data_IF_711027864653
#
_entry.id   IF_711027864653
#
_cell.length_a   1.000
_cell.length_b   1.000
_cell.length_c   1.000
_cell.angle_alpha   90.00
_cell.angle_beta   90.00
_cell.angle_gamma   90.00
#
_symmetry.space_group_name_H-M   'P 1'
#
loop_
_entity.id
_entity.type
_entity.pdbx_description
1 polymer ?
#
# COMPACT_ATOMS: atom_id res chain seq x y z
N UNK A 1 7.66 -24.07 7.08
CA UNK A 1 6.58 -23.92 8.53
C UNK A 1 7.38 -23.55 9.76
N UNK A 2 7.90 -23.12 10.79
CA UNK A 2 8.35 -23.13 11.44
C UNK A 2 8.10 -24.41 12.41
N UNK A 3 8.50 -25.19 12.80
CA UNK A 3 7.84 -26.20 13.47
C UNK A 3 8.14 -25.72 14.90
N UNK A 4 7.27 -26.70 15.90
CA UNK A 4 7.78 -26.23 17.26
C UNK A 4 9.16 -26.18 17.62
N UNK A 5 9.48 -27.57 17.52
CA UNK A 5 11.21 -27.67 17.10
C UNK A 5 12.12 -26.50 17.14
N UNK A 6 11.57 -25.91 16.08
CA UNK A 6 12.38 -24.55 15.83
C UNK A 6 12.32 -23.49 17.00
N UNK A 7 11.09 -23.29 17.83
CA UNK A 7 10.98 -22.28 19.22
C UNK A 7 12.02 -23.07 20.23
N UNK A 8 11.85 -24.37 20.37
CA UNK A 8 12.87 -24.85 21.49
C UNK A 8 14.41 -24.74 21.10
N UNK A 9 15.09 -24.46 20.04
CA UNK A 9 16.15 -24.57 19.47
C UNK A 9 16.62 -23.22 19.16
N UNK A 10 15.79 -21.92 18.58
CA UNK A 10 16.19 -20.87 18.27
C UNK A 10 15.71 -19.82 19.30
N UNK A 11 16.53 -18.96 20.13
CA UNK A 11 16.50 -17.86 21.02
C UNK A 11 15.09 -17.11 20.34
N UNK A 12 15.29 -16.51 18.80
CA UNK A 12 15.01 -14.90 17.81
C UNK A 12 14.10 -15.60 17.50
N UNK A 13 13.71 -16.61 17.59
CA UNK A 13 12.11 -17.03 16.94
C UNK A 13 11.60 -16.79 18.40
N UNK A 14 11.91 -17.28 19.56
CA UNK A 14 10.74 -17.27 21.19
C UNK A 14 10.47 -15.45 21.08
N UNK A 15 11.86 -14.40 21.07
CA UNK A 15 11.84 -13.40 21.30
C UNK A 15 10.72 -12.68 20.35
N UNK A 16 10.25 -12.96 19.14
CA UNK A 16 9.59 -12.62 17.89
C UNK A 16 8.05 -12.72 18.81
N UNK A 17 7.91 -13.80 19.05
CA UNK A 17 6.62 -14.23 19.93
C UNK A 17 6.14 -13.75 20.95
N UNK A 18 7.11 -13.04 22.16
CA UNK A 18 6.59 -12.74 23.69
C UNK A 18 5.89 -12.00 23.80
N UNK A 19 5.44 -11.07 22.60
CA UNK A 19 4.26 -9.99 22.92
C UNK A 19 2.50 -10.83 22.78
N UNK A 20 2.46 -12.22 22.20
CA UNK A 20 1.52 -12.90 22.32
C UNK A 20 1.43 -13.20 24.36
N UNK A 21 1.10 -12.32 24.95
CA UNK A 21 1.19 -13.26 26.29
C UNK A 21 -0.60 -13.86 26.47
N UNK A 22 -1.52 -13.49 25.74
CA UNK A 22 -2.88 -13.49 25.45
C UNK A 22 -3.46 -15.09 25.52
N UNK A 23 -2.32 -15.88 24.68
CA UNK A 23 -2.30 -17.13 23.95
C UNK A 23 -2.30 -17.66 25.43
N UNK A 24 -1.64 -17.33 27.03
CA UNK A 24 -1.77 -18.44 27.87
C UNK A 24 -3.43 -18.58 28.52
N UNK A 25 -3.98 -17.42 29.00
CA UNK A 25 -5.53 -17.38 29.07
C UNK A 25 -6.01 -18.43 27.93
N UNK A 26 -5.75 -18.38 26.83
CA UNK A 26 -6.61 -19.26 25.83
C UNK A 26 -6.23 -20.59 26.20
N UNK A 27 -5.20 -21.42 26.83
CA UNK A 27 -5.27 -22.80 26.73
C UNK A 27 -5.59 -22.98 27.83
N UNK A 28 -5.12 -22.56 29.53
CA UNK A 28 -5.53 -22.78 30.65
C UNK A 28 -5.78 -20.97 31.71
N UNK A 29 -6.62 -21.44 32.31
CA UNK A 29 -6.60 -19.92 33.42
C UNK A 29 -5.02 -19.77 34.10
N UNK A 30 -4.62 -18.99 33.94
CA UNK A 30 -2.95 -18.44 34.71
C UNK A 30 -3.23 -17.67 35.89
N UNK A 31 -3.24 -18.54 37.22
CA UNK A 31 -3.48 -18.14 38.42
C UNK A 31 -2.22 -17.25 38.73
N UNK A 32 -2.77 -15.72 38.93
CA UNK A 32 -1.57 -14.55 39.31
C UNK A 32 -2.08 -14.37 40.53
N UNK A 33 -1.12 -14.02 40.98
CA UNK A 33 -0.65 -12.71 42.25
C UNK A 33 -1.81 -11.66 42.42
N UNK A 34 -2.20 -10.89 43.72
CA UNK A 34 -2.91 -10.33 44.07
C UNK A 34 -3.13 -8.66 42.94
N UNK A 35 -1.65 -8.71 43.28
CA UNK A 35 -0.88 -7.84 41.89
C UNK A 35 -1.33 -7.51 40.27
N UNK A 36 -1.78 -9.15 40.05
CA UNK A 36 -2.30 -9.01 38.91
C UNK A 36 -0.88 -9.12 38.03
N UNK A 37 0.54 -9.01 38.22
CA UNK A 37 1.66 -9.07 37.79
C UNK A 37 2.59 -10.21 37.56
N UNK A 38 2.80 -11.11 39.03
CA UNK A 38 3.09 -11.93 39.06
C UNK A 38 2.77 -13.01 38.75
N UNK A 39 3.69 -13.96 39.26
CA UNK A 39 3.51 -15.32 39.31
C UNK A 39 4.43 -16.22 39.96
N UNK A 40 3.65 -17.08 40.87
CA UNK A 40 5.28 -17.96 42.10
C UNK A 40 5.11 -19.21 41.45
N UNK A 41 6.73 -19.51 41.40
CA UNK A 41 7.01 -20.82 40.71
C UNK A 41 6.02 -22.10 40.97
N UNK A 42 5.37 -21.69 42.20
CA UNK A 42 4.42 -23.20 42.42
C UNK A 42 3.06 -22.80 41.44
N UNK A 43 2.46 -21.74 41.37
CA UNK A 43 1.68 -21.29 40.31
C UNK A 43 1.69 -21.79 39.06
N UNK A 44 3.20 -21.49 38.54
CA UNK A 44 3.79 -22.04 37.24
C UNK A 44 3.92 -23.49 36.97
N UNK A 45 4.62 -24.04 38.35
CA UNK A 45 4.32 -25.61 37.95
C UNK A 45 3.25 -26.10 37.81
N UNK A 46 1.94 -25.63 38.28
CA UNK A 46 0.80 -26.29 38.43
C UNK A 46 -0.11 -25.65 37.35
N UNK A 47 0.27 -24.89 36.57
CA UNK A 47 -0.19 -24.09 35.75
C UNK A 47 0.27 -24.99 34.02
N UNK A 48 1.76 -25.57 34.17
CA UNK A 48 2.12 -26.47 33.13
C UNK A 48 2.09 -27.91 33.80
N UNK A 49 2.01 -28.33 34.56
CA UNK A 49 1.70 -29.80 35.07
C UNK A 49 3.21 -30.74 35.12
N UNK A 50 3.89 -30.01 35.67
CA UNK A 50 4.92 -30.24 35.94
C UNK A 50 5.71 -29.87 37.58
N UNK A 51 6.95 -31.06 37.55
CA UNK A 51 7.68 -30.89 38.88
C UNK A 51 8.16 -29.38 39.11
N UNK A 52 7.90 -28.63 40.04
CA UNK A 52 8.81 -27.66 40.25
C UNK A 52 10.51 -27.82 40.24
N UNK A 53 11.01 -28.84 40.10
CA UNK A 53 12.76 -29.29 39.73
C UNK A 53 12.55 -28.90 38.71
N UNK A 54 11.70 -29.75 37.37
CA UNK A 54 11.87 -29.72 35.78
C UNK A 54 11.84 -27.92 35.71
N UNK A 55 11.14 -26.66 36.52
CA UNK A 55 11.24 -25.54 35.87
C UNK A 55 12.49 -24.94 36.35
N UNK A 56 12.75 -25.42 37.64
CA UNK A 56 14.43 -24.69 38.46
C UNK A 56 15.28 -25.32 37.00
N UNK A 57 15.27 -26.35 36.76
CA UNK A 57 16.50 -27.15 35.88
C UNK A 57 16.51 -25.93 34.31
N UNK A 58 15.25 -25.84 34.39
CA UNK A 58 14.67 -25.10 32.86
C UNK A 58 15.64 -23.27 32.77
N UNK A 59 15.21 -22.77 34.37
CA UNK A 59 15.68 -21.44 34.54
C UNK A 59 16.94 -21.39 34.82
N UNK A 60 17.54 -23.00 35.83
CA UNK A 60 19.05 -22.72 35.81
C UNK A 60 20.15 -22.75 34.01
N UNK A 61 19.34 -23.35 32.94
CA UNK A 61 19.97 -23.51 31.76
C UNK A 61 20.06 -22.02 30.81
N UNK A 62 18.64 -21.54 31.43
CA UNK A 62 18.10 -20.00 30.23
C UNK A 62 17.84 -18.91 31.02
N UNK A 63 18.62 -18.85 32.62
CA UNK A 63 19.12 -17.85 33.29
C UNK A 63 18.57 -16.40 32.93
N UNK A 64 19.62 -16.46 31.74
CA UNK A 64 19.97 -15.01 31.26
C UNK A 64 18.74 -14.52 30.39
N UNK A 65 17.97 -15.09 29.62
CA UNK A 65 16.91 -15.40 28.63
C UNK A 65 15.73 -14.97 29.72
N UNK A 66 15.40 -15.97 30.56
CA UNK A 66 14.29 -15.56 31.06
C UNK A 66 14.42 -14.56 32.52
N UNK A 67 15.33 -14.25 32.67
CA UNK A 67 15.94 -12.80 33.85
C UNK A 67 15.41 -11.58 32.59
N UNK A 68 16.20 -11.38 31.58
CA UNK A 68 15.70 -10.52 30.34
C UNK A 68 13.94 -10.40 30.09
N UNK A 69 13.49 -11.48 30.13
CA UNK A 69 11.88 -11.42 29.80
C UNK A 69 10.69 -11.41 31.37
N UNK A 70 11.75 -11.00 32.46
CA UNK A 70 10.54 -10.73 33.61
C UNK A 70 10.80 -11.76 34.91
N UNK A 71 11.77 -12.43 34.59
CA UNK A 71 11.73 -13.58 36.01
C UNK A 71 12.71 -12.63 37.10
N UNK A 72 12.18 -12.88 38.15
CA UNK A 72 12.83 -11.81 39.59
C UNK A 72 12.98 -13.02 40.51
N UNK A 73 14.23 -13.11 41.34
CA UNK A 73 14.76 -13.55 42.12
C UNK A 73 14.82 -12.53 43.27
N UNK A 74 13.62 -12.58 44.13
CA UNK A 74 13.88 -11.81 45.42
C UNK A 74 14.43 -12.65 46.44
N UNK A 75 15.17 -11.99 47.33
CA UNK A 75 16.24 -12.14 48.85
C UNK A 75 16.41 -11.65 49.94
N UNK A 76 16.30 -11.97 50.81
CA UNK A 76 16.20 -11.10 51.98
C UNK A 76 15.51 -10.32 52.25
N UNK A 77 15.92 -8.88 52.37
CA UNK A 77 14.87 -7.24 52.53
C UNK A 77 14.06 -7.70 51.79
N UNK A 78 13.94 -7.62 50.33
CA UNK A 78 13.45 -7.18 49.04
C UNK A 78 12.05 -8.21 49.87
N UNK A 79 12.60 -10.07 49.83
CA UNK A 79 11.14 -10.48 50.33
C UNK A 79 10.45 -10.33 51.73
N UNK A 80 10.90 -9.41 52.26
CA UNK A 80 10.11 -9.31 53.45
C UNK A 80 9.13 -7.74 52.97
N UNK A 81 9.82 -7.18 52.39
CA UNK A 81 8.89 -5.89 52.17
C UNK A 81 7.85 -6.58 50.75
N UNK A 82 8.07 -7.33 49.79
CA UNK A 82 6.92 -7.98 49.28
C UNK A 82 6.03 -8.64 49.88
N UNK A 83 6.46 -9.80 51.11
CA UNK A 83 5.72 -10.48 51.79
C UNK A 83 4.81 -9.59 52.50
N UNK A 84 5.02 -8.35 53.09
CA UNK A 84 4.67 -7.45 54.07
C UNK A 84 3.17 -6.62 53.05
N UNK A 85 3.77 -6.18 51.82
CA UNK A 85 3.06 -5.11 50.96
C UNK A 85 2.22 -5.90 50.05
N UNK A 86 2.47 -7.06 49.31
CA UNK A 86 1.65 -7.84 48.63
C UNK A 86 0.92 -9.45 49.19
N UNK A 87 1.21 -9.93 50.16
CA UNK A 87 1.10 -11.01 50.42
C UNK A 87 -0.32 -10.78 51.87
N UNK A 88 0.13 -9.62 52.81
CA UNK A 88 -0.79 -9.10 54.04
C UNK A 88 -2.52 -8.75 53.32
N UNK A 89 -2.56 -8.57 51.75
CA UNK A 89 -3.83 -8.55 51.63
C UNK A 89 -4.60 -9.66 50.91
N UNK A 90 -3.96 -11.14 50.93
CA UNK A 90 -4.29 -12.58 50.77
C UNK A 90 -4.16 -13.79 51.63
N UNK A 91 -3.71 -13.46 52.78
CA UNK A 91 -3.53 -14.25 53.88
C UNK A 91 -4.45 -14.69 54.76
N UNK A 92 -6.13 -14.93 54.09
CA UNK A 92 -7.53 -14.73 54.44
C UNK A 92 -8.32 -15.69 54.20
N UNK A 93 -8.24 -16.09 52.53
CA UNK A 93 -8.59 -16.83 51.85
C UNK A 93 -8.54 -18.28 51.13
N UNK A 94 -7.28 -18.76 51.95
CA UNK A 94 -6.34 -19.97 51.38
C UNK A 94 -5.68 -20.79 52.43
N UNK A 95 -6.06 -21.26 52.59
CA UNK A 95 -5.24 -22.44 54.29
C UNK A 95 -4.36 -22.83 54.15
N UNK A 96 -3.46 -22.60 53.01
CA UNK A 96 -1.78 -23.31 52.76
C UNK A 96 -1.59 -22.18 53.98
N UNK A 97 -1.10 -23.18 54.97
CA UNK A 97 -0.15 -22.32 55.95
C UNK A 97 1.22 -22.07 55.52
N UNK A 98 1.84 -20.70 55.21
CA UNK A 98 2.91 -20.32 54.33
C UNK A 98 4.28 -20.88 55.09
N UNK A 99 5.16 -21.45 54.72
CA UNK A 99 6.31 -22.14 54.86
C UNK A 99 7.17 -20.43 55.57
N UNK A 100 7.48 -20.23 56.55
CA UNK A 100 7.85 -18.82 57.47
C UNK A 100 9.38 -19.11 57.37
N UNK A 101 9.96 -19.99 56.21
CA UNK A 101 11.00 -20.08 55.77
C UNK A 101 11.90 -20.10 54.76
N UNK A 102 11.36 -19.70 53.61
CA UNK A 102 11.24 -19.54 52.30
C UNK A 102 12.78 -18.49 52.55
N UNK A 103 14.19 -18.60 52.31
CA UNK A 103 15.18 -17.63 52.01
C UNK A 103 15.14 -17.06 50.37
N UNK A 104 14.64 -17.33 49.38
CA UNK A 104 14.37 -17.13 48.52
C UNK A 104 12.99 -17.16 47.63
N UNK A 105 12.87 -16.24 46.78
CA UNK A 105 11.46 -16.49 46.09
C UNK A 105 11.83 -16.03 44.99
N UNK A 106 10.68 -16.96 44.04
CA UNK A 106 11.10 -15.93 42.14
C UNK A 106 9.52 -16.00 42.06
N UNK A 107 9.95 -15.16 40.95
CA UNK A 107 9.10 -14.11 40.52
C UNK A 107 8.84 -14.17 38.97
N UNK A 108 7.74 -14.82 38.14
CA UNK A 108 7.36 -14.27 36.84
C UNK A 108 6.48 -13.53 36.60
N UNK A 109 6.65 -13.03 35.19
CA UNK A 109 5.83 -11.87 34.66
C UNK A 109 4.80 -12.78 33.20
N UNK A 110 4.11 -12.48 33.26
CA UNK A 110 3.19 -13.21 32.17
C UNK A 110 4.26 -13.44 31.12
N UNK A 111 5.00 -12.46 30.45
CA UNK A 111 6.11 -12.79 29.77
C UNK A 111 7.29 -13.59 29.94
N UNK A 112 7.36 -13.79 30.80
CA UNK A 112 8.29 -15.11 31.46
C UNK A 112 7.75 -16.38 31.29
N UNK A 113 6.21 -16.62 31.87
CA UNK A 113 5.69 -17.78 31.86
C UNK A 113 5.53 -18.49 30.32
N UNK A 114 5.02 -17.33 29.51
CA UNK A 114 5.22 -17.45 28.27
C UNK A 114 6.65 -17.95 27.78
N UNK A 115 7.90 -17.49 27.95
CA UNK A 115 8.62 -18.03 27.45
C UNK A 115 9.41 -19.11 28.15
N UNK A 116 8.68 -19.59 29.66
CA UNK A 116 9.01 -21.33 29.80
C UNK A 116 8.26 -21.79 28.92
N UNK A 117 6.93 -21.61 28.64
CA UNK A 117 6.22 -22.59 27.32
C UNK A 117 6.88 -22.55 26.30
N UNK A 118 7.66 -21.91 25.83
CA UNK A 118 8.29 -22.43 24.64
C UNK A 118 9.72 -22.94 24.74
N UNK A 119 10.35 -22.82 26.38
CA UNK A 119 11.18 -24.01 26.57
C UNK A 119 11.02 -25.25 27.15
N UNK A 120 9.79 -25.55 27.71
CA UNK A 120 9.39 -26.74 27.99
C UNK A 120 9.08 -27.80 27.41
N UNK A 121 9.68 -28.48 27.14
CA UNK A 121 9.48 -29.82 26.13
C UNK A 121 8.18 -30.75 26.40
N UNK A 122 8.51 -31.34 27.99
CA UNK A 122 7.40 -32.61 28.21
C UNK A 122 6.19 -32.35 29.09
N UNK A 123 5.98 -31.00 28.67
CA UNK A 123 4.54 -30.55 29.02
C UNK A 123 3.33 -30.35 28.21
N UNK A 124 2.58 -30.98 28.01
CA UNK A 124 1.31 -31.14 27.16
C UNK A 124 0.80 -29.54 27.00
N UNK A 125 0.22 -28.92 28.37
CA UNK A 125 0.36 -27.55 27.77
C UNK A 125 1.28 -26.76 27.54
N UNK A 126 2.02 -26.99 27.82
CA UNK A 126 3.75 -26.02 26.78
C UNK A 126 3.19 -26.17 25.32
N UNK A 127 3.10 -27.49 25.26
CA UNK A 127 2.53 -28.01 23.73
C UNK A 127 1.90 -27.56 23.10
N UNK A 128 0.46 -27.06 23.76
CA UNK A 128 -0.62 -26.45 23.15
C UNK A 128 -0.12 -25.25 23.10
N UNK A 129 0.54 -24.56 24.29
CA UNK A 129 0.68 -23.30 24.11
C UNK A 129 2.01 -22.98 22.87
N UNK A 130 2.48 -23.66 22.45
CA UNK A 130 3.76 -23.72 21.00
C UNK A 130 2.43 -23.55 19.83
N UNK A 131 1.51 -24.33 19.88
CA UNK A 131 0.70 -25.05 18.54
C UNK A 131 0.09 -23.82 18.56
N UNK A 132 -0.91 -23.32 19.52
CA UNK A 132 -1.91 -22.38 19.58
C UNK A 132 -1.15 -21.20 19.13
N UNK A 133 0.40 -20.71 19.85
CA UNK A 133 1.41 -19.22 18.99
C UNK A 133 1.47 -19.76 17.67
N UNK A 134 1.73 -20.58 16.58
CA UNK A 134 2.29 -21.19 15.40
C UNK A 134 0.67 -20.82 14.58
N UNK A 135 -0.43 -21.60 15.26
CA UNK A 135 -1.46 -21.81 14.42
C UNK A 135 -2.58 -20.43 14.42
N UNK A 136 -2.17 -19.41 15.44
CA UNK A 136 -2.55 -18.08 15.41
C UNK A 136 -1.74 -17.12 14.26
N UNK A 137 -0.53 -17.29 14.25
CA UNK A 137 0.14 -16.90 13.02
C UNK A 137 -0.05 -17.38 11.83
N UNK A 138 -0.44 -18.47 11.64
CA UNK A 138 -0.74 -19.23 10.17
C UNK A 138 -2.28 -18.54 9.89
N UNK A 139 -3.16 -18.13 10.46
CA UNK A 139 -4.87 -17.63 10.83
C UNK A 139 -4.48 -16.45 10.30
N UNK A 140 -3.47 -15.78 10.92
CA UNK A 140 -3.83 -14.30 10.61
C UNK A 140 -2.86 -14.06 9.08
N UNK A 141 -2.33 -14.98 9.16
CA UNK A 141 -1.71 -14.80 7.66
C UNK A 141 -2.89 -15.64 6.49
N UNK A 142 -3.52 -16.20 6.92
CA UNK A 142 -4.36 -16.82 5.77
C UNK A 142 -5.69 -15.66 5.70
N UNK A 143 -6.34 -15.05 6.45
CA UNK A 143 -6.77 -13.97 6.36
C UNK A 143 -6.39 -12.49 6.06
N UNK A 144 -5.26 -12.23 6.42
CA UNK A 144 -4.16 -11.28 5.18
C UNK A 144 -4.11 -11.70 3.98
N UNK A 145 -3.96 -13.27 4.00
CA UNK A 145 -3.65 -13.33 2.66
C UNK A 145 -5.71 -13.58 1.79
N UNK A 146 -6.26 -13.75 2.21
CA UNK A 146 -7.40 -13.48 1.86
C UNK A 146 -8.32 -12.55 1.97
N UNK A 147 -7.93 -11.50 2.85
CA UNK A 147 -8.17 -9.99 2.29
C UNK A 147 -7.31 -9.53 1.23
N UNK A 148 -5.84 -9.97 0.40
CA UNK A 148 -5.35 -9.10 -0.38
C UNK A 148 -5.83 -9.92 -1.88
N UNK A 149 -6.14 -11.25 -1.65
CA UNK A 149 -7.08 -11.87 -2.99
C UNK A 149 -8.39 -11.16 -3.27
N UNK A 150 -9.20 -10.56 -2.52
CA UNK A 150 -10.00 -10.44 -2.01
C UNK A 150 -10.01 -8.60 -2.94
N UNK A 151 -8.71 -8.02 -3.10
CA UNK A 151 -8.11 -6.67 -3.31
C UNK A 151 -8.11 -6.79 -4.89
N UNK A 152 -7.43 -7.81 -4.90
CA UNK A 152 -6.83 -8.02 -6.20
C UNK A 152 -7.97 -8.58 -7.53
N UNK A 153 -8.23 -9.12 -6.79
CA UNK A 153 -9.88 -9.70 -7.74
C UNK A 153 -10.66 -8.60 -7.85
N UNK A 154 -11.08 -7.14 -6.68
CA UNK A 154 -11.32 -5.74 -6.87
C UNK A 154 -11.07 -5.32 -8.49
N UNK A 155 -9.30 -5.19 -7.89
CA UNK A 155 -8.62 -4.16 -9.24
C UNK A 155 -8.78 -4.92 -10.37
N UNK A 156 -8.66 -5.99 -10.90
CA UNK A 156 -8.73 -6.57 -11.90
C UNK A 156 -10.05 -6.37 -12.48
N UNK A 157 -10.95 -7.00 -11.60
CA UNK A 157 -12.53 -5.83 -12.32
C UNK A 157 -12.50 -4.85 -12.83
N UNK A 158 -11.91 -4.03 -12.14
CA UNK A 158 -12.27 -2.69 -12.80
C UNK A 158 -11.10 -2.52 -13.87
N UNK A 159 -10.21 -3.21 -14.16
CA UNK A 159 -9.21 -3.19 -14.99
C UNK A 159 -10.05 -3.91 -16.08
N UNK A 160 -11.25 -4.96 -16.00
CA UNK A 160 -11.39 -5.11 -17.49
C UNK A 160 -12.71 -4.01 -17.85
N UNK A 161 -13.08 -3.27 -17.01
CA UNK A 161 -13.88 -2.60 -17.20
C UNK A 161 -13.39 -1.43 -17.72
N UNK A 162 -12.15 -1.10 -17.44
CA UNK A 162 -11.34 -0.15 -18.54
C UNK A 162 -11.10 -0.28 -19.65
N UNK A 163 -10.93 -1.78 -19.74
CA UNK A 163 -10.72 -2.70 -20.98
C UNK A 163 -11.29 -2.27 -21.67
N UNK A 164 -12.58 -2.32 -21.32
CA UNK A 164 -13.99 -2.26 -22.73
C UNK A 164 -14.21 -1.23 -22.53
N UNK A 165 -13.61 -0.39 -22.12
CA UNK A 165 -14.05 1.10 -22.44
C UNK A 165 -12.92 1.79 -23.15
N UNK A 166 -12.17 1.28 -23.70
CA UNK A 166 -10.84 1.85 -24.17
C UNK A 166 -11.11 0.79 -25.56
N UNK A 167 -11.75 -0.48 -25.85
CA UNK A 167 -12.06 -1.06 -26.93
C UNK A 167 -13.00 -0.55 -27.46
N UNK A 168 -14.38 0.41 -26.55
CA UNK A 168 -15.12 1.15 -27.68
C UNK A 168 -14.53 2.50 -28.14
N UNK A 169 -13.55 2.95 -27.97
CA UNK A 169 -12.86 4.49 -28.37
C UNK A 169 -12.21 3.81 -29.68
N UNK A 170 -11.80 2.62 -30.12
CA UNK A 170 -10.85 2.14 -31.23
C UNK A 170 -11.87 2.46 -32.59
N UNK A 171 -13.27 1.88 -32.27
CA UNK A 171 -13.92 2.54 -33.88
C UNK A 171 -14.66 3.81 -33.77
N UNK A 172 -14.56 4.58 -32.70
CA UNK A 172 -14.81 6.38 -33.17
C UNK A 172 -13.57 6.95 -33.34
N UNK A 173 -12.29 6.35 -33.17
CA UNK A 173 -10.80 7.02 -33.64
C UNK A 173 -10.95 6.65 -35.36
N UNK A 174 -10.85 5.66 -35.55
CA UNK A 174 -11.19 4.97 -36.61
C UNK A 174 -12.12 5.83 -37.80
N UNK A 175 -13.38 6.16 -37.34
CA UNK A 175 -14.43 6.99 -37.67
C UNK A 175 -13.91 8.48 -37.86
N UNK A 176 -13.27 8.79 -36.63
CA UNK A 176 -12.90 10.02 -37.06
C UNK A 176 -11.84 10.22 -38.00
N UNK A 177 -10.61 9.21 -38.36
CA UNK A 177 -9.56 9.17 -39.05
C UNK A 177 -10.22 8.94 -40.59
N UNK A 178 -11.22 8.47 -40.34
CA UNK A 178 -11.63 8.15 -42.17
C UNK A 178 -12.45 9.36 -42.58
N UNK A 179 -12.90 10.71 -41.33
CA UNK A 179 -13.59 11.44 -41.77
C UNK A 179 -13.01 12.66 -42.07
N UNK A 180 -11.67 12.58 -41.48
CA UNK A 180 -10.23 13.59 -41.52
C UNK A 180 -9.71 13.48 -42.94
N UNK A 181 -9.97 12.26 -43.23
CA UNK A 181 -9.63 11.74 -44.72
C UNK A 181 -10.22 12.59 -46.03
N UNK A 182 -11.32 12.80 -45.55
CA UNK A 182 -12.42 12.69 -46.36
C UNK A 182 -12.51 14.35 -46.28
N UNK A 183 -12.12 14.86 -45.25
CA UNK A 183 -12.40 16.94 -45.34
C UNK A 183 -10.78 16.59 -45.91
N UNK A 184 -9.96 16.20 -46.20
CA UNK A 184 -8.26 16.59 -46.80
C UNK A 184 -8.58 16.22 -48.12
N UNK A 185 -9.05 15.09 -48.83
CA UNK A 185 -9.33 15.48 -50.05
C UNK A 185 -10.67 16.76 -50.43
N UNK A 186 -11.38 17.14 -49.68
CA UNK A 186 -12.59 17.87 -49.96
C UNK A 186 -11.59 18.97 -49.98
N UNK A 187 -10.81 19.58 -49.25
CA UNK A 187 -9.48 20.94 -49.05
C UNK A 187 -8.53 20.89 -49.98
N UNK A 188 -8.24 19.52 -50.88
CA UNK A 188 -7.56 19.83 -52.09
C UNK A 188 -7.97 19.88 -53.53
N UNK A 189 -9.19 19.51 -53.37
CA UNK A 189 -10.10 19.99 -54.68
C UNK A 189 -10.68 21.28 -54.41
N UNK A 190 -10.92 21.86 -53.46
CA UNK A 190 -11.18 23.42 -53.05
C UNK A 190 -10.18 24.08 -53.40
N UNK A 191 -8.59 23.62 -53.04
CA UNK A 191 -7.45 24.49 -53.43
C UNK A 191 -7.18 24.51 -54.96
N UNK A 192 -7.30 23.60 -55.47
CA UNK A 192 -7.41 23.08 -57.25
C UNK A 192 -8.37 24.15 -57.90
N UNK A 193 -9.57 24.18 -57.39
CA UNK A 193 -10.19 25.39 -57.76
C UNK A 193 -10.00 26.44 -57.73
N UNK A 194 -9.74 27.14 -56.58
CA UNK A 194 -8.95 28.70 -56.31
C UNK A 194 -8.05 28.98 -57.04
N UNK A 195 -7.09 27.99 -57.35
CA UNK A 195 -5.83 27.95 -57.75
C UNK A 195 -6.08 28.66 -59.24
N UNK A 196 -7.18 27.59 -60.07
CA UNK A 196 -7.89 27.50 -61.25
C UNK A 196 -8.64 29.21 -61.40
N UNK A 197 -9.11 29.69 -60.36
CA UNK A 197 -9.79 30.70 -60.30
C UNK A 197 -8.61 32.14 -60.23
N UNK A 198 -7.70 31.90 -59.87
CA UNK A 198 -6.50 33.14 -59.18
C UNK A 198 -5.95 32.91 -60.93
N UNK A 199 -5.72 31.91 -61.55
CA UNK A 199 -5.05 31.83 -62.77
C UNK A 199 -6.22 32.82 -63.54
N UNK A 200 -7.38 32.43 -63.80
CA UNK A 200 -7.91 32.78 -64.81
C UNK A 200 -8.15 34.81 -64.57
N UNK A 201 -8.24 34.72 -62.80
CA UNK A 201 -8.34 36.43 -62.39
C UNK A 201 -7.11 37.39 -63.57
N UNK A 202 -5.71 36.30 -63.09
CA UNK A 202 -4.52 37.40 -63.45
C UNK A 202 -4.97 37.24 -65.17
N UNK A 203 -5.29 36.07 -66.06
CA UNK A 203 -5.33 36.42 -67.71
C UNK A 203 -6.77 37.84 -67.58
N UNK A 204 -7.79 37.32 -67.05
CA UNK A 204 -8.63 38.61 -67.24
C UNK A 204 -8.32 40.15 -66.61
N UNK A 205 -6.98 40.15 -65.79
CA UNK A 205 -6.25 41.13 -65.41
C UNK A 205 -5.58 42.09 -66.36
N UNK A 206 -4.69 40.98 -67.19
CA UNK A 206 -3.68 41.10 -68.22
C UNK A 206 -4.64 41.95 -69.60
N UNK A 207 -5.78 40.96 -69.66
CA UNK A 207 -6.53 41.44 -70.52
C UNK A 207 -7.24 42.65 -70.87
N UNK A 208 -7.51 43.32 -69.83
CA UNK A 208 -8.35 44.67 -69.39
C UNK A 208 -7.02 45.66 -69.22
N UNK A 209 -5.58 45.30 -68.85
CA UNK A 209 -4.49 45.79 -69.16
C UNK A 209 -4.27 46.46 -71.10
N UNK A 210 -4.27 45.45 -71.53
CA UNK A 210 -4.25 45.27 -73.17
C UNK A 210 -5.39 46.49 -73.89
N UNK A 211 -6.26 45.87 -72.85
CA UNK A 211 -7.71 46.53 -73.68
C UNK A 211 -7.34 48.29 -73.47
N UNK A 212 -7.65 48.63 -71.91
CA UNK A 212 -7.00 50.27 -71.67
C UNK A 212 -5.78 50.49 -72.71
N UNK A 213 -4.70 50.14 -72.90
CA UNK A 213 -3.52 50.57 -73.79
C UNK A 213 -4.11 50.76 -75.09
N UNK A 214 -4.87 50.28 -75.54
CA UNK A 214 -5.56 50.07 -76.95
C UNK A 214 -6.57 51.08 -77.12
N UNK A 215 -7.10 51.37 -75.83
CA UNK A 215 -8.00 52.62 -75.45
C UNK A 215 -7.35 54.05 -75.59
N UNK A 216 -6.00 54.19 -74.93
CA UNK A 216 -5.21 55.32 -74.73
C UNK A 216 -4.71 55.71 -76.41
N UNK A 217 -4.49 54.58 -76.70
CA UNK A 217 -4.14 54.61 -78.30
C UNK A 217 -4.71 54.94 -79.18
N UNK A 218 -6.26 54.92 -78.93
CA UNK A 218 -7.41 54.88 -79.82
C UNK A 218 -7.77 56.36 -79.87
N UNK A 219 -7.81 56.81 -78.16
CA UNK A 219 -7.69 58.33 -77.74
C UNK A 219 -6.65 59.29 -78.06
N UNK A 220 -5.29 59.29 -78.00
CA UNK A 220 -4.07 59.91 -78.67
C UNK A 220 -4.47 59.63 -79.91
N UNK A 221 -4.98 59.40 -81.12
CA UNK A 221 -4.92 59.06 -82.12
C UNK A 221 -6.58 59.78 -82.43
N UNK A 222 -7.57 60.08 -81.72
CA UNK A 222 -8.55 60.71 -81.84
C UNK A 222 -8.00 62.46 -81.55
N UNK A 223 -7.30 62.77 -80.38
CA UNK A 223 -6.47 63.61 -79.61
C UNK A 223 -5.92 64.12 -81.03
N UNK A 224 -4.72 63.68 -81.59
CA UNK A 224 -4.04 64.55 -82.53
C UNK A 224 -4.89 64.78 -84.04
N UNK A 225 -5.96 63.79 -84.44
CA UNK A 225 -6.78 64.19 -85.87
C UNK A 225 -7.77 65.35 -85.31
N UNK A 226 -8.24 65.72 -83.98
CA UNK A 226 -8.76 66.92 -83.63
C UNK A 226 -8.00 68.31 -83.56
N UNK A 227 -6.60 68.03 -82.74
CA UNK A 227 -5.83 69.01 -82.83
C UNK A 227 -5.26 69.43 -84.64
N UNK A 228 -5.18 68.61 -85.28
CA UNK A 228 -4.73 68.76 -86.87
C UNK A 228 -6.41 69.39 -87.45
N UNK A 229 -7.21 69.04 -87.37
CA UNK A 229 -8.38 70.12 -87.66
C UNK A 229 -8.40 71.47 -86.78
N UNK A 230 -8.19 71.47 -85.97
CA UNK A 230 -8.27 73.18 -85.30
C UNK A 230 -7.06 73.96 -85.77
N UNK A 231 -6.12 72.78 -86.43
CA UNK A 231 -5.15 73.85 -87.01
C UNK A 231 -5.33 73.75 -88.32
N UNK A 232 -5.95 73.03 -88.87
CA UNK A 232 -6.51 73.41 -90.27
C UNK A 232 -7.60 74.55 -90.30
N UNK A 233 -8.45 74.67 -89.21
CA UNK A 233 -9.75 75.88 -88.92
C UNK A 233 -8.49 77.38 -89.22
N UNK A 234 -8.01 77.10 -88.02
CA UNK A 234 -7.19 78.34 -87.91
C UNK A 234 -6.31 78.74 -88.83
N UNK A 235 -5.77 77.94 -90.08
CA UNK A 235 -5.13 78.34 -91.11
C UNK A 235 -6.17 78.75 -92.08
N UNK A 236 -7.98 78.64 -91.93
CA UNK A 236 -8.57 79.37 -92.75
C UNK A 236 -8.81 80.31 -92.78
N UNK A 237 -8.69 81.00 -91.28
CA UNK A 237 -9.38 82.21 -90.96
C UNK A 237 -8.24 83.31 -90.44
N UNK A 238 -7.02 83.41 -91.59
CA UNK A 238 -6.22 84.37 -91.57
C UNK A 238 -5.91 84.34 -92.76
#
# INVERSE_FOLDING_TARGET
>A
MPSEVTLLESRTMRDEHLGRIDVLDKVKALVMLPDGIYVRTEDVARYFEVSTEVLKKVVQRHREELNENGLQVLRGDDLRVFHRDILSLWSDDLGTSYPQAATQLTLYTRRAVLNMAMLLRDSDIARCVRTYLLDAEESGWREGYASLDRRVTKVESHLDSVGHALQELGPVINGISVRLDRLDRRLETTNQVVGAISNRLCDLSDDMRRMEHRMDKKLDAVSHRLSALERSQRRKRR
#
